data_IF_074554097158
#
_entry.id   IF_074554097158
#
_cell.length_a   1.000
_cell.length_b   1.000
_cell.length_c   1.000
_cell.angle_alpha   90.00
_cell.angle_beta   90.00
_cell.angle_gamma   90.00
#
_symmetry.space_group_name_H-M   'P 1'
#
loop_
_entity.id
_entity.type
_entity.pdbx_description
1 polymer ?
#
# COMPACT_ATOMS: atom_id res chain seq x y z
N UNK A 1 -30.98 -48.29 74.39
CA UNK A 1 -30.26 -47.04 74.72
C UNK A 1 -29.24 -47.04 73.59
N UNK A 2 -29.27 -46.73 72.19
CA UNK A 2 -28.98 -45.44 71.71
C UNK A 2 -27.47 -45.07 71.28
N UNK A 3 -27.60 -45.01 69.72
CA UNK A 3 -26.91 -44.25 68.92
C UNK A 3 -25.04 -44.37 69.51
N UNK A 4 -24.72 -45.40 68.16
CA UNK A 4 -23.50 -45.39 67.86
C UNK A 4 -23.50 -45.81 66.00
N UNK A 5 -24.03 -45.00 65.07
CA UNK A 5 -23.96 -45.64 63.95
C UNK A 5 -24.12 -44.43 62.44
N UNK A 6 -23.69 -43.52 62.36
CA UNK A 6 -23.85 -42.65 61.32
C UNK A 6 -22.38 -41.65 60.81
N UNK A 7 -21.35 -42.24 60.77
CA UNK A 7 -20.23 -41.71 60.33
C UNK A 7 -19.34 -42.12 59.45
N UNK A 8 -19.98 -42.84 58.53
CA UNK A 8 -19.18 -43.18 57.04
C UNK A 8 -19.93 -42.69 55.99
N UNK A 9 -20.00 -42.05 55.58
CA UNK A 9 -20.48 -40.93 53.80
C UNK A 9 -19.28 -40.01 53.17
N UNK A 10 -18.06 -40.32 53.65
CA UNK A 10 -17.23 -39.57 53.06
C UNK A 10 -16.29 -40.02 52.04
N UNK A 11 -17.28 -41.00 50.62
CA UNK A 11 -16.22 -41.40 49.94
C UNK A 11 -16.81 -41.14 48.85
N UNK A 12 -17.67 -39.85 47.99
CA UNK A 12 -18.20 -39.72 47.00
C UNK A 12 -17.24 -38.45 46.16
N UNK A 13 -16.27 -39.39 45.83
CA UNK A 13 -15.07 -38.84 44.80
C UNK A 13 -15.63 -37.95 43.70
N UNK A 14 -16.70 -38.47 43.34
CA UNK A 14 -17.84 -38.66 42.16
C UNK A 14 -17.83 -36.66 42.09
N UNK A 15 -18.66 -36.26 42.73
CA UNK A 15 -18.76 -35.11 43.06
C UNK A 15 -17.20 -33.75 43.13
N UNK A 16 -16.49 -34.43 43.67
CA UNK A 16 -15.14 -33.80 43.73
C UNK A 16 -14.50 -33.62 41.79
N UNK A 17 -14.54 -34.25 41.57
CA UNK A 17 -14.06 -34.44 40.36
C UNK A 17 -15.20 -33.20 39.34
N UNK A 18 -16.31 -33.55 39.42
CA UNK A 18 -17.19 -32.49 38.54
C UNK A 18 -17.33 -30.98 39.63
N UNK A 19 -16.77 -30.78 40.60
CA UNK A 19 -16.68 -29.43 41.14
C UNK A 19 -15.17 -28.89 40.47
N UNK A 20 -13.90 -29.77 40.78
CA UNK A 20 -12.69 -29.35 39.96
C UNK A 20 -12.71 -29.42 38.25
N UNK A 21 -13.26 -29.65 37.82
CA UNK A 21 -13.70 -30.02 36.35
C UNK A 21 -14.30 -28.47 36.06
N UNK A 22 -15.62 -28.21 37.15
CA UNK A 22 -16.40 -27.08 36.51
C UNK A 22 -15.56 -25.35 37.37
N UNK A 23 -14.62 -25.83 37.70
CA UNK A 23 -13.40 -24.50 38.28
C UNK A 23 -12.17 -24.59 37.26
N UNK A 24 -11.70 -25.65 36.59
CA UNK A 24 -10.86 -25.75 35.49
C UNK A 24 -11.08 -25.37 34.11
N UNK A 25 -12.21 -25.82 33.92
CA UNK A 25 -12.81 -25.71 32.28
C UNK A 25 -13.05 -24.26 32.20
N UNK A 26 -13.56 -23.19 32.55
CA UNK A 26 -13.77 -21.59 32.26
C UNK A 26 -12.27 -21.33 32.23
N UNK A 27 -11.32 -21.91 32.92
CA UNK A 27 -9.59 -21.39 32.76
C UNK A 27 -9.32 -21.20 31.41
N UNK A 28 -9.27 -22.81 31.21
CA UNK A 28 -8.66 -23.43 30.08
C UNK A 28 -9.20 -22.35 28.63
N UNK A 29 -10.98 -22.72 28.77
CA UNK A 29 -11.60 -21.50 27.92
C UNK A 29 -11.45 -20.78 28.03
N UNK A 30 -11.31 -19.96 28.73
CA UNK A 30 -10.34 -18.48 28.80
C UNK A 30 -9.12 -18.64 27.93
N UNK A 31 -8.39 -19.11 28.48
CA UNK A 31 -6.84 -19.36 28.07
C UNK A 31 -6.92 -19.20 26.66
N UNK A 32 -7.70 -20.36 25.88
CA UNK A 32 -7.79 -20.85 24.64
C UNK A 32 -8.65 -19.55 23.54
N UNK A 33 -9.29 -18.98 24.42
CA UNK A 33 -9.74 -17.98 23.30
C UNK A 33 -9.03 -16.72 23.70
N UNK A 34 -8.00 -16.44 24.77
CA UNK A 34 -7.49 -15.48 24.54
C UNK A 34 -5.83 -15.83 23.68
N UNK A 35 -5.73 -16.60 23.38
CA UNK A 35 -4.72 -17.61 22.29
C UNK A 35 -4.94 -16.71 20.95
N UNK A 36 -6.24 -17.95 21.08
CA UNK A 36 -7.04 -17.46 19.66
C UNK A 36 -6.92 -16.15 18.91
N UNK A 37 -7.55 -14.89 20.05
CA UNK A 37 -8.09 -13.46 19.75
C UNK A 37 -6.21 -13.06 19.48
N UNK A 38 -5.23 -13.66 19.90
CA UNK A 38 -3.72 -13.04 20.12
C UNK A 38 -3.48 -13.31 18.56
N UNK A 39 -3.62 -14.60 17.83
CA UNK A 39 -3.74 -14.97 16.68
C UNK A 39 -3.98 -14.72 15.80
N UNK A 40 -4.91 -14.14 16.46
CA UNK A 40 -5.85 -13.70 14.93
C UNK A 40 -5.86 -11.83 15.07
N UNK A 41 -4.99 -11.42 16.03
CA UNK A 41 -4.79 -10.05 16.11
C UNK A 41 -3.24 -9.65 15.32
N UNK A 42 -2.29 -10.73 15.85
CA UNK A 42 -0.88 -10.85 14.77
C UNK A 42 -1.72 -11.08 13.43
N UNK A 43 -2.18 -11.73 13.08
CA UNK A 43 -2.55 -12.39 11.54
C UNK A 43 -3.23 -11.18 11.13
N UNK A 44 -3.87 -10.13 11.13
CA UNK A 44 -4.58 -9.21 10.55
C UNK A 44 -3.67 -8.14 9.95
N UNK A 45 -2.63 -7.93 10.84
CA UNK A 45 -1.42 -7.04 10.85
C UNK A 45 -0.34 -7.61 9.69
N UNK A 46 -0.10 -8.74 9.85
CA UNK A 46 0.41 -9.54 8.72
C UNK A 46 -0.03 -9.53 7.63
N UNK A 47 -1.27 -9.73 6.60
CA UNK A 47 -1.89 -9.74 6.17
C UNK A 47 -2.48 -8.73 5.33
N UNK A 48 -2.74 -7.17 5.80
CA UNK A 48 -2.40 -5.79 5.79
C UNK A 48 -1.33 -5.59 5.47
N UNK A 49 0.11 -5.84 6.08
CA UNK A 49 0.99 -5.16 5.37
C UNK A 49 1.43 -6.34 4.17
N UNK A 50 1.38 -7.58 3.99
CA UNK A 50 1.66 -8.50 2.62
C UNK A 50 0.68 -7.57 1.38
N UNK A 51 -0.45 -6.99 1.93
CA UNK A 51 -1.15 -6.37 0.87
C UNK A 51 -0.58 -5.40 0.51
N UNK A 52 -0.33 -4.43 1.55
CA UNK A 52 0.74 -2.88 1.24
C UNK A 52 1.56 -3.41 0.17
N UNK A 53 2.69 -4.33 0.61
CA UNK A 53 3.43 -4.87 0.24
C UNK A 53 3.91 -5.32 -1.12
N UNK A 54 2.84 -6.54 -1.81
CA UNK A 54 2.61 -6.79 -3.70
C UNK A 54 1.89 -5.41 -3.95
N UNK A 55 1.51 -4.32 -3.61
CA UNK A 55 1.06 -3.39 -4.37
C UNK A 55 1.77 -2.54 -4.37
N UNK A 56 2.74 -1.90 -3.54
CA UNK A 56 4.02 -1.20 -3.45
C UNK A 56 4.88 -1.91 -4.57
N UNK A 57 5.64 -2.96 -4.39
CA UNK A 57 6.30 -3.76 -5.19
C UNK A 57 5.95 -4.07 -6.51
N UNK A 58 5.31 -4.54 -6.90
CA UNK A 58 3.89 -4.65 -8.15
C UNK A 58 4.45 -3.85 -8.82
N UNK A 59 3.70 -3.08 -8.22
CA UNK A 59 4.05 -1.53 -9.17
C UNK A 59 5.11 -0.64 -9.35
N UNK A 60 6.17 -0.69 -8.01
CA UNK A 60 7.29 -0.59 -8.45
C UNK A 60 8.07 -1.59 -9.94
N UNK A 61 7.61 -2.71 -9.72
CA UNK A 61 8.31 -3.10 -10.98
C UNK A 61 7.92 -2.99 -12.06
N UNK A 62 6.46 -3.19 -12.33
CA UNK A 62 5.84 -2.87 -13.76
C UNK A 62 5.86 -1.13 -13.84
N UNK A 63 6.59 -0.48 -13.34
CA UNK A 63 6.49 1.07 -13.67
C UNK A 63 6.98 1.62 -15.03
N UNK A 64 8.15 0.46 -15.27
CA UNK A 64 8.21 1.40 -16.62
C UNK A 64 7.56 0.68 -17.65
N UNK A 65 6.50 -0.19 -17.53
CA UNK A 65 5.63 -0.72 -18.79
C UNK A 65 4.26 -0.79 -18.55
N UNK A 66 3.36 -0.10 -18.77
CA UNK A 66 1.96 -0.40 -18.37
C UNK A 66 1.89 -1.89 -18.98
N UNK A 67 2.38 -2.30 -20.29
CA UNK A 67 2.02 -3.47 -20.14
C UNK A 67 2.72 -5.04 -19.68
N UNK A 68 3.20 -4.42 -18.92
CA UNK A 68 4.08 -5.33 -18.08
C UNK A 68 3.44 -5.78 -17.06
N UNK A 69 3.10 -7.48 -17.28
CA UNK A 69 2.48 -8.28 -15.72
C UNK A 69 3.23 -8.18 -15.16
N UNK A 70 2.05 -8.06 -13.82
CA UNK A 70 2.85 -7.34 -12.59
C UNK A 70 3.12 -8.58 -11.46
N UNK A 71 3.28 -10.12 -11.94
CA UNK A 71 3.45 -11.35 -11.31
C UNK A 71 4.97 -11.89 -11.93
N UNK A 72 4.62 -12.06 -13.45
CA UNK A 72 5.81 -12.76 -14.05
C UNK A 72 6.79 -11.59 -14.66
N UNK A 73 6.80 -10.41 -14.58
CA UNK A 73 7.51 -8.82 -14.95
C UNK A 73 7.47 -9.84 -16.69
N UNK A 74 6.74 -10.30 -17.57
CA UNK A 74 6.46 -11.08 -18.93
C UNK A 74 5.72 -9.48 -19.32
N UNK A 75 6.05 -9.17 -20.71
CA UNK A 75 5.58 -7.93 -21.44
C UNK A 75 5.53 -8.37 -22.74
N UNK A 76 4.22 -8.15 -23.65
CA UNK A 76 4.11 -8.38 -24.74
C UNK A 76 4.53 -7.37 -25.76
N UNK A 77 5.26 -8.55 -26.80
CA UNK A 77 6.70 -7.78 -27.81
C UNK A 77 5.29 -6.51 -28.60
N UNK A 78 6.03 -5.40 -28.76
CA UNK A 78 5.62 -4.15 -29.56
C UNK A 78 4.47 -3.56 -28.51
N UNK A 79 4.03 -3.83 -27.24
CA UNK A 79 3.31 -3.04 -26.66
C UNK A 79 4.00 -2.23 -25.60
N UNK A 80 5.01 -1.32 -25.72
CA UNK A 80 5.49 -0.44 -25.20
C UNK A 80 4.99 1.04 -24.69
N UNK A 81 5.05 1.92 -23.82
CA UNK A 81 4.92 2.70 -23.40
C UNK A 81 5.44 4.05 -23.98
N UNK A 82 4.81 4.68 -24.44
CA UNK A 82 5.35 6.42 -25.09
C UNK A 82 6.18 6.45 -24.58
N UNK A 83 7.39 7.29 -25.41
CA UNK A 83 9.03 7.25 -24.75
C UNK A 83 9.21 8.35 -23.62
N UNK A 84 8.03 9.45 -24.30
CA UNK A 84 7.77 10.92 -23.36
C UNK A 84 6.45 10.53 -21.90
N UNK A 85 5.78 9.84 -21.89
CA UNK A 85 5.11 9.86 -20.77
C UNK A 85 5.42 10.20 -19.89
N UNK A 86 6.33 10.04 -19.31
CA UNK A 86 6.86 10.66 -17.91
C UNK A 86 6.89 11.98 -18.05
N UNK A 87 7.35 13.14 -19.01
CA UNK A 87 7.38 14.10 -19.15
C UNK A 87 6.18 14.89 -18.90
N UNK A 88 5.08 14.03 -18.95
CA UNK A 88 3.93 14.64 -18.55
C UNK A 88 3.12 14.62 -17.40
N UNK A 89 3.69 13.33 -17.09
CA UNK A 89 3.25 12.53 -15.49
C UNK A 89 4.29 12.50 -14.61
N UNK A 90 5.55 12.98 -14.20
CA UNK A 90 6.64 13.19 -13.68
C UNK A 90 6.15 14.58 -12.99
N UNK A 91 6.93 14.79 -11.91
CA UNK A 91 6.83 15.76 -11.22
C UNK A 91 8.03 16.19 -11.01
N UNK A 92 9.25 16.04 -11.25
CA UNK A 92 10.44 16.44 -11.15
C UNK A 92 10.53 17.43 -12.92
N UNK A 93 10.41 16.74 -13.98
CA UNK A 93 10.51 17.57 -15.39
C UNK A 93 9.56 18.62 -15.35
N UNK A 94 7.73 18.47 -14.59
CA UNK A 94 7.71 19.70 -14.46
C UNK A 94 8.06 21.08 -13.70
N UNK A 95 8.46 20.07 -12.57
CA UNK A 95 9.08 21.46 -11.80
C UNK A 95 10.42 22.28 -11.97
N UNK A 96 10.94 21.41 -13.65
CA UNK A 96 12.10 22.28 -14.09
C UNK A 96 11.13 23.54 -15.23
N UNK A 97 9.98 22.99 -15.74
CA UNK A 97 9.34 24.38 -16.20
C UNK A 97 8.55 25.16 -15.74
N UNK A 98 8.31 24.75 -14.28
CA UNK A 98 7.93 26.04 -13.40
C UNK A 98 6.32 25.35 -12.95
N UNK A 99 5.94 24.22 -14.01
CA UNK A 99 4.50 24.01 -14.11
C UNK A 99 3.80 22.95 -12.16
N UNK A 100 4.71 23.14 -11.51
CA UNK A 100 4.34 22.58 -10.03
C UNK A 100 4.02 23.50 -8.88
N UNK A 101 2.88 23.55 -8.60
CA UNK A 101 2.01 24.75 -7.66
C UNK A 101 2.23 23.45 -6.10
N UNK A 102 2.52 22.23 -6.75
CA UNK A 102 2.49 21.57 -4.82
C UNK A 102 2.91 20.60 -5.31
N UNK A 103 4.55 19.52 -5.06
CA UNK A 103 4.95 18.84 -5.05
C UNK A 103 3.83 16.93 -4.87
N UNK A 104 2.45 16.73 -4.93
CA UNK A 104 1.70 15.80 -4.67
C UNK A 104 2.03 14.48 -5.82
N UNK A 105 2.74 13.97 -6.06
CA UNK A 105 3.15 13.27 -7.12
C UNK A 105 1.90 12.39 -7.80
N UNK A 106 1.73 11.36 -8.34
CA UNK A 106 0.65 10.44 -8.92
C UNK A 106 0.19 10.12 -7.50
N UNK A 107 -1.68 10.38 -7.64
CA UNK A 107 -2.04 9.32 -6.41
C UNK A 107 -3.50 9.04 -6.26
N UNK A 108 -3.67 7.84 -5.94
CA UNK A 108 -4.95 6.98 -6.12
C UNK A 108 -5.16 6.45 -4.78
N UNK A 109 -7.02 6.51 -4.24
CA UNK A 109 -7.42 5.93 -2.95
C UNK A 109 -7.24 4.43 -3.58
N UNK A 110 -7.36 3.99 -2.80
CA UNK A 110 -7.77 2.11 -2.40
C UNK A 110 -8.88 1.85 -1.88
N UNK A 111 -9.55 1.15 -2.46
CA UNK A 111 -11.14 0.56 -2.06
C UNK A 111 -11.28 -0.99 -2.84
N UNK A 112 -12.31 -1.15 -2.13
CA UNK A 112 -13.30 -2.26 -2.85
C UNK A 112 -14.40 -2.01 -3.53
N UNK A 113 -14.48 -2.27 -4.47
CA UNK A 113 -14.69 -2.68 -6.20
C UNK A 113 -14.23 -0.95 -6.63
N UNK A 114 -13.21 -0.37 -6.43
CA UNK A 114 -12.57 0.45 -7.31
C UNK A 114 -12.58 0.15 -8.98
N UNK A 115 -12.60 0.74 -10.01
CA UNK A 115 -12.09 0.56 -11.26
C UNK A 115 -11.21 -0.03 -11.88
N UNK A 116 -10.63 -0.46 -12.52
CA UNK A 116 -9.14 -0.80 -13.38
C UNK A 116 -8.73 0.57 -13.44
N UNK A 117 -7.46 0.74 -14.24
CA UNK A 117 -6.94 1.84 -14.61
C UNK A 117 -6.71 1.27 -16.26
N UNK A 118 -6.82 1.98 -17.71
CA UNK A 118 -6.23 1.44 -18.58
C UNK A 118 -5.67 2.58 -19.26
N UNK A 119 -4.10 2.38 -19.36
CA UNK A 119 -3.71 3.52 -20.01
C UNK A 119 -2.04 2.86 -18.99
N UNK A 120 -1.09 3.88 -19.85
CA UNK A 120 0.46 4.54 -19.76
C UNK A 120 0.50 5.53 -18.18
N UNK A 121 -0.59 6.36 -17.95
CA UNK A 121 0.09 7.20 -16.95
C UNK A 121 0.26 6.71 -16.31
N UNK A 122 1.29 7.56 -15.09
CA UNK A 122 1.17 7.34 -13.85
C UNK A 122 0.11 6.85 -12.60
N UNK A 123 -1.06 7.45 -12.78
CA UNK A 123 -2.48 7.37 -12.08
C UNK A 123 -2.57 5.61 -12.84
N UNK A 124 -2.98 5.42 -13.61
CA UNK A 124 -3.67 4.68 -14.40
C UNK A 124 -2.84 2.85 -14.03
N UNK A 125 -1.44 3.18 -14.41
CA UNK A 125 -0.41 2.23 -13.61
C UNK A 125 -0.65 1.98 -12.09
N UNK A 126 -0.86 3.40 -11.07
CA UNK A 126 -1.56 2.75 -9.68
C UNK A 126 -2.48 2.05 -9.76
N UNK A 127 -3.60 2.72 -10.83
CA UNK A 127 -5.03 2.26 -10.58
C UNK A 127 -5.05 0.86 -10.83
N UNK A 128 -4.32 0.19 -11.62
CA UNK A 128 -4.21 -1.35 -12.25
C UNK A 128 -4.04 -2.31 -11.21
N UNK A 129 -2.89 -1.71 -10.73
CA UNK A 129 -2.14 -2.47 -9.67
C UNK A 129 -3.35 -2.74 -8.28
N UNK A 130 -3.35 -1.29 -7.78
CA UNK A 130 -4.87 -1.46 -6.69
C UNK A 130 -6.05 -2.28 -7.16
N UNK A 131 -6.64 -1.87 -8.65
CA UNK A 131 -7.83 -3.04 -8.69
C UNK A 131 -7.26 -4.45 -8.51
N UNK A 132 -6.30 -5.09 -9.41
CA UNK A 132 -5.55 -6.43 -9.61
C UNK A 132 -5.53 -6.62 -7.86
N UNK A 133 -5.28 -5.98 -7.11
CA UNK A 133 -4.69 -6.46 -5.36
C UNK A 133 -6.22 -6.27 -4.82
N UNK A 134 -6.84 -5.49 -4.66
CA UNK A 134 -8.66 -5.21 -4.69
C UNK A 134 -9.15 -6.63 -4.78
N UNK A 135 -8.56 -6.90 -6.16
CA UNK A 135 -10.17 -7.85 -6.33
C UNK A 135 -9.03 -9.38 -5.72
N UNK A 136 -8.52 -9.81 -5.64
CA UNK A 136 -7.90 -10.76 -5.26
C UNK A 136 -7.50 -10.84 -3.53
N UNK A 137 -7.30 -9.76 -3.01
CA UNK A 137 -6.97 -9.80 -1.37
C UNK A 137 -7.70 -8.98 -0.79
N UNK A 138 -8.52 -9.04 0.32
CA UNK A 138 -9.43 -8.12 1.36
C UNK A 138 -8.08 -6.71 1.48
N UNK A 139 -8.42 -6.13 0.91
CA UNK A 139 -7.12 -4.82 0.97
C UNK A 139 -8.57 -3.82 1.72
N UNK A 140 -7.86 -3.46 2.56
CA UNK A 140 -8.54 -2.45 3.52
C UNK A 140 -8.76 -1.08 2.56
N UNK A 141 -8.90 0.02 3.04
CA UNK A 141 -8.94 1.28 2.19
C UNK A 141 -7.95 2.15 2.34
N UNK A 142 -7.55 2.76 1.74
CA UNK A 142 -6.36 4.01 2.13
C UNK A 142 -5.74 4.61 0.90
N UNK A 143 -4.74 4.95 0.30
CA UNK A 143 -3.95 5.45 -0.55
C UNK A 143 -2.83 4.47 -0.97
N UNK A 144 -2.93 4.89 -2.70
CA UNK A 144 -1.40 4.46 -2.92
C UNK A 144 -0.44 5.70 -3.80
N UNK A 145 0.40 6.28 -3.64
CA UNK A 145 0.64 7.18 -4.22
C UNK A 145 2.26 7.42 -5.14
N UNK A 146 2.85 7.51 -6.33
CA UNK A 146 3.85 7.67 -6.70
C UNK A 146 5.02 9.11 -6.36
N UNK A 147 5.60 9.37 -5.52
CA UNK A 147 6.95 10.13 -4.88
C UNK A 147 8.10 10.47 -6.12
N UNK A 148 8.24 11.55 -6.38
CA UNK A 148 9.88 11.39 -7.14
C UNK A 148 10.13 12.57 -6.50
N UNK A 149 11.70 12.74 -5.93
CA UNK A 149 12.31 14.01 -5.58
C UNK A 149 13.35 14.09 -5.55
N UNK A 150 13.53 13.65 -6.93
CA UNK A 150 15.00 13.93 -7.81
C UNK A 150 15.94 12.36 -7.77
N UNK A 151 16.42 12.45 -6.73
CA UNK A 151 17.30 11.25 -6.27
C UNK A 151 16.42 9.45 -5.89
N UNK A 152 15.12 9.95 -5.60
CA UNK A 152 14.40 8.95 -5.01
C UNK A 152 13.55 8.97 -5.76
N UNK A 153 13.01 7.61 -6.29
CA UNK A 153 11.58 7.66 -6.93
C UNK A 153 10.71 6.41 -5.89
N UNK A 154 9.59 6.14 -5.64
CA UNK A 154 9.18 5.57 -4.59
C UNK A 154 7.25 5.43 -4.52
N UNK A 155 7.08 4.36 -4.46
CA UNK A 155 5.57 3.94 -4.30
C UNK A 155 5.32 3.59 -3.10
N UNK A 156 4.42 4.86 -2.43
CA UNK A 156 3.76 4.34 -1.09
C UNK A 156 2.90 4.05 -0.85
N UNK A 157 2.25 2.96 -0.41
CA UNK A 157 0.71 2.44 -0.43
C UNK A 157 0.89 2.95 1.36
N UNK A 158 -0.36 3.56 1.61
CA UNK A 158 -1.12 3.20 2.90
C UNK A 158 -2.41 2.61 3.40
N UNK A 159 -2.47 1.82 3.91
CA UNK A 159 -3.86 0.64 3.98
C UNK A 159 -3.94 0.48 5.29
N UNK A 160 -5.36 1.17 5.91
CA UNK A 160 -6.27 0.77 6.75
C UNK A 160 -7.03 0.05 6.88
N UNK A 161 -7.08 -1.56 7.42
CA UNK A 161 -8.15 -2.19 7.74
C UNK A 161 -9.34 -2.12 8.09
N UNK A 162 -10.60 -2.63 7.05
CA UNK A 162 -11.86 -2.29 7.45
C UNK A 162 -12.92 -3.89 8.02
N UNK A 163 -12.17 -4.87 8.01
CA UNK A 163 -12.85 -6.28 8.92
C UNK A 163 -12.55 -6.58 10.07
N UNK A 164 -11.98 -5.65 10.93
CA UNK A 164 -11.87 -6.20 12.22
C UNK A 164 -13.14 -6.04 12.82
N UNK A 165 -12.82 -7.05 13.80
CA UNK A 165 -13.97 -7.60 14.67
C UNK A 165 -14.11 -6.55 15.92
N UNK A 166 -15.14 -6.08 16.57
CA UNK A 166 -15.41 -4.82 17.45
C UNK A 166 -14.59 -5.13 18.85
N UNK A 167 -14.29 -6.40 18.90
CA UNK A 167 -13.44 -6.49 20.48
C UNK A 167 -11.92 -6.47 20.12
N UNK A 168 -11.68 -6.61 18.91
CA UNK A 168 -9.95 -6.74 18.98
C UNK A 168 -9.73 -5.38 18.52
N UNK A 169 -10.69 -4.38 18.40
CA UNK A 169 -10.29 -2.68 17.72
C UNK A 169 -10.36 -2.29 18.85
N UNK A 170 -11.20 -2.74 20.08
CA UNK A 170 -11.78 -2.33 21.61
C UNK A 170 -10.12 -2.88 22.23
N UNK A 171 -9.28 -4.03 22.15
CA UNK A 171 -8.34 -4.52 22.57
C UNK A 171 -7.09 -3.13 21.67
N UNK A 172 -7.14 -3.00 21.09
CA UNK A 172 -6.27 -2.36 20.32
C UNK A 172 -6.21 -0.59 20.83
N UNK A 173 -7.14 -0.36 21.34
CA UNK A 173 -7.61 1.02 22.07
C UNK A 173 -8.26 1.85 21.07
N UNK A 174 -9.55 1.09 20.07
CA UNK A 174 -10.07 2.10 19.15
C UNK A 174 -9.63 2.45 17.75
N UNK A 175 -8.60 1.80 17.40
CA UNK A 175 -8.06 1.98 16.24
C UNK A 175 -8.03 0.96 14.99
N UNK A 176 -8.35 1.04 13.92
CA UNK A 176 -7.93 -0.08 12.71
C UNK A 176 -6.04 -0.30 12.57
N UNK A 177 -6.34 -1.48 12.17
CA UNK A 177 -5.01 -1.59 11.67
C UNK A 177 -4.59 -0.99 10.61
N UNK A 178 -3.45 -0.10 10.24
CA UNK A 178 -2.59 0.86 9.42
C UNK A 178 -1.33 0.36 9.73
N UNK A 179 -1.03 0.07 8.02
CA UNK A 179 0.22 -0.02 7.42
C UNK A 179 0.61 0.86 6.34
N UNK A 180 1.99 1.41 6.42
CA UNK A 180 2.46 2.30 5.70
C UNK A 180 3.58 1.38 5.05
N UNK A 181 3.93 1.02 3.51
CA UNK A 181 5.11 0.31 2.80
C UNK A 181 5.39 1.17 1.49
N UNK A 182 6.15 1.12 1.39
CA UNK A 182 7.37 2.23 0.41
C UNK A 182 8.26 1.17 -0.15
N UNK A 183 8.42 0.93 -1.92
CA UNK A 183 8.85 0.54 -2.64
C UNK A 183 9.88 0.95 -3.63
N UNK A 184 10.66 0.89 -3.87
CA UNK A 184 11.61 1.92 -4.70
C UNK A 184 11.59 1.48 -6.15
N UNK A 185 11.46 2.68 -6.93
CA UNK A 185 11.32 2.69 -8.27
C UNK A 185 12.89 2.20 -9.40
N UNK A 186 13.50 1.27 -9.50
CA UNK A 186 14.78 0.95 -9.84
C UNK A 186 14.88 1.18 -11.83
N UNK A 187 15.19 2.32 -12.27
CA UNK A 187 15.25 2.86 -14.01
C UNK A 187 16.36 2.97 -14.01
N UNK A 188 17.10 2.53 -14.44
CA UNK A 188 18.82 3.47 -14.42
C UNK A 188 18.90 4.16 -15.53
N UNK A 189 18.55 3.50 -16.98
CA UNK A 189 18.52 4.28 -17.86
C UNK A 189 17.19 5.35 -18.16
N UNK A 190 16.48 5.68 -18.03
CA UNK A 190 15.53 6.74 -17.18
C UNK A 190 16.04 7.55 -16.69
N UNK A 191 16.38 7.45 -15.79
CA UNK A 191 17.18 8.30 -14.39
C UNK A 191 17.97 9.06 -15.53
N UNK A 192 19.19 7.97 -16.16
CA UNK A 192 19.89 9.11 -17.26
C UNK A 192 19.58 10.24 -18.26
N UNK A 193 18.40 9.71 -18.77
CA UNK A 193 17.92 10.20 -19.81
C UNK A 193 17.14 11.52 -18.94
N UNK A 194 16.49 11.24 -17.82
CA UNK A 194 16.06 12.42 -17.67
C UNK A 194 17.26 13.71 -16.66
N UNK A 195 18.26 13.22 -16.56
CA UNK A 195 18.90 13.55 -15.24
C UNK A 195 19.86 14.91 -16.69
N UNK A 196 19.75 13.83 -18.03
CA UNK A 196 20.45 14.77 -19.73
C UNK A 196 19.65 15.43 -19.91
N UNK A 197 18.49 15.55 -19.91
CA UNK A 197 17.40 16.31 -20.05
C UNK A 197 17.20 17.93 -19.36
N UNK A 198 17.72 17.18 -18.21
CA UNK A 198 17.41 18.56 -16.82
C UNK A 198 18.39 19.27 -17.54
N UNK A 199 19.95 18.78 -17.32
CA UNK A 199 21.00 19.32 -17.46
C UNK A 199 20.92 20.20 -18.87
N UNK A 200 20.51 19.61 -20.00
CA UNK A 200 20.89 20.27 -21.73
C UNK A 200 19.50 21.44 -21.19
N UNK A 201 18.08 21.49 -20.84
CA UNK A 201 17.34 22.37 -20.62
C UNK A 201 17.69 23.60 -19.30
N UNK A 202 18.11 23.24 -18.28
CA UNK A 202 19.00 24.22 -17.75
C UNK A 202 19.71 24.98 -18.36
N UNK A 203 21.10 24.42 -19.10
CA UNK A 203 21.49 25.23 -19.98
C UNK A 203 21.02 26.12 -21.18
N UNK A 204 20.76 25.11 -21.90
CA UNK A 204 19.68 26.34 -22.96
C UNK A 204 18.86 27.48 -22.65
N UNK A 205 18.01 27.06 -21.31
CA UNK A 205 17.53 28.22 -20.17
C UNK A 205 17.94 29.38 -20.23
N UNK A 206 19.16 29.08 -19.58
CA UNK A 206 20.42 30.45 -19.00
C UNK A 206 20.94 31.03 -20.19
N UNK A 207 21.34 30.25 -20.90
CA UNK A 207 21.61 30.48 -22.27
C UNK A 207 20.90 31.12 -23.28
N UNK A 208 19.72 31.23 -22.90
CA UNK A 208 18.70 31.92 -23.79
C UNK A 208 18.53 33.34 -24.26
N UNK A 209 18.30 33.94 -25.31
CA UNK A 209 18.37 35.10 -25.80
C UNK A 209 17.17 36.04 -25.23
N UNK A 210 16.14 35.41 -24.63
CA UNK A 210 14.80 35.75 -23.96
C UNK A 210 14.77 35.89 -22.34
N UNK A 211 15.96 35.07 -22.09
CA UNK A 211 15.93 35.35 -20.89
C UNK A 211 15.70 34.08 -19.95
N UNK A 212 15.71 33.26 -19.29
CA UNK A 212 15.52 32.04 -18.33
C UNK A 212 14.04 31.92 -18.28
N UNK A 213 13.67 32.88 -17.21
CA UNK A 213 11.81 33.26 -16.93
C UNK A 213 11.03 33.05 -18.47
N UNK A 214 10.95 33.56 -19.32
CA UNK A 214 10.07 34.28 -20.24
C UNK A 214 10.30 32.59 -21.37
N UNK A 215 11.63 31.95 -20.96
CA UNK A 215 12.08 30.60 -21.75
C UNK A 215 11.48 29.71 -21.14
N UNK A 216 11.03 29.65 -19.77
CA UNK A 216 10.16 28.59 -19.47
C UNK A 216 9.20 28.84 -19.33
N UNK A 217 8.51 30.24 -19.14
CA UNK A 217 6.85 29.98 -19.28
C UNK A 217 6.57 29.87 -20.49
N UNK A 218 7.21 29.73 -21.69
CA UNK A 218 6.88 29.49 -23.17
C UNK A 218 7.31 28.26 -23.09
N UNK A 219 7.95 27.38 -22.74
CA UNK A 219 7.69 25.30 -22.42
C UNK A 219 7.35 25.19 -21.74
N UNK A 220 6.84 25.51 -20.48
CA UNK A 220 5.94 25.18 -19.62
C UNK A 220 4.30 25.45 -20.42
N UNK A 221 3.69 26.55 -20.96
CA UNK A 221 2.87 26.49 -22.32
C UNK A 221 2.65 25.39 -23.65
N UNK A 222 3.43 24.76 -23.71
CA UNK A 222 3.73 23.73 -24.61
C UNK A 222 3.64 22.74 -24.04
N UNK A 223 3.70 22.18 -22.86
CA UNK A 223 3.48 21.06 -22.10
C UNK A 223 2.26 21.03 -22.07
N UNK A 224 1.61 22.09 -21.50
CA UNK A 224 -0.23 22.10 -20.93
C UNK A 224 -0.59 22.19 -22.03
N UNK A 225 -0.28 21.78 -23.48
CA UNK A 225 -1.21 22.47 -24.55
C UNK A 225 -1.59 20.35 -25.25
N UNK A 226 -0.07 19.81 -24.73
CA UNK A 226 -0.17 18.33 -24.81
C UNK A 226 -0.51 17.60 -23.52
N UNK A 227 -0.88 18.15 -22.65
CA UNK A 227 -1.70 17.23 -21.77
C UNK A 227 -3.01 17.13 -21.51
N UNK A 228 -3.84 17.84 -22.80
CA UNK A 228 -5.29 17.14 -23.41
C UNK A 228 -5.24 16.55 -24.62
#
# INVERSE_FOLDING_TARGET
MKLIGKLRDWGNTSGSISLEASLVIPWVLMLTFLLLFFSLYISQGALLYYSSSIMAERTAFSWTNSAKDAQTGAYPQGEYDGLYWRLTDDSLVQGLFGLVAESNGAGIEIHAGMAGGEGSQAIDKLRRIGFETASSHNVGTGEMRYRNIGIKREIEVDLTSNWLAQPLIWLRGGGAARTEVNALVVEPPEFLRSFDLIRYYATKMKSSPQGESAYRDQAGGVLQKRKR
#
